data_IF_469672879897
#
_entry.id   IF_469672879897
#
_cell.length_a   1.000
_cell.length_b   1.000
_cell.length_c   1.000
_cell.angle_alpha   90.00
_cell.angle_beta   90.00
_cell.angle_gamma   90.00
#
_symmetry.space_group_name_H-M   'P 1'
#
loop_
_entity.id
_entity.type
_entity.pdbx_description
1 polymer ?
#
# COMPACT_ATOMS: atom_id res chain seq x y z
N UNK A 1 -35.16 -12.29 37.17
CA UNK A 1 -33.76 -13.69 36.52
C UNK A 1 -33.97 -12.95 34.85
N UNK A 2 -33.34 -12.29 34.72
CA UNK A 2 -33.23 -11.50 33.14
C UNK A 2 -31.29 -10.69 33.41
N UNK A 3 -30.99 -11.53 32.83
CA UNK A 3 -29.39 -11.04 32.93
C UNK A 3 -29.44 -10.45 31.60
N UNK A 4 -29.27 -8.65 31.34
CA UNK A 4 -29.38 -8.19 30.39
C UNK A 4 -28.28 -9.11 29.23
N UNK A 5 -28.54 -9.84 28.32
CA UNK A 5 -27.90 -10.06 27.32
C UNK A 5 -27.30 -8.63 26.48
N UNK A 6 -25.80 -8.60 26.79
CA UNK A 6 -25.45 -7.60 26.30
C UNK A 6 -25.02 -7.72 25.04
N UNK A 7 -25.59 -7.32 23.72
CA UNK A 7 -25.44 -7.66 22.77
C UNK A 7 -24.17 -7.13 22.32
N UNK A 8 -23.29 -7.75 22.05
CA UNK A 8 -22.11 -7.31 21.90
C UNK A 8 -22.41 -7.42 20.49
N UNK A 9 -21.77 -6.00 20.01
CA UNK A 9 -21.75 -5.43 18.48
C UNK A 9 -20.56 -6.34 17.72
N UNK A 10 -20.28 -6.39 16.71
CA UNK A 10 -19.50 -7.15 15.63
C UNK A 10 -17.90 -6.56 15.98
N UNK A 11 -18.26 -5.15 15.97
CA UNK A 11 -17.36 -3.82 16.46
C UNK A 11 -16.18 -4.08 17.54
N UNK A 12 -17.10 -4.75 18.48
CA UNK A 12 -16.31 -5.04 19.77
C UNK A 12 -15.39 -5.91 19.45
N UNK A 13 -16.26 -7.01 18.78
CA UNK A 13 -15.13 -8.32 18.60
C UNK A 13 -13.75 -7.92 17.48
N UNK A 14 -14.02 -6.78 16.36
CA UNK A 14 -12.89 -6.38 15.64
C UNK A 14 -12.33 -5.44 16.87
N UNK A 15 -12.51 -4.51 17.55
CA UNK A 15 -11.57 -4.12 18.27
C UNK A 15 -10.58 -5.20 19.30
N UNK A 16 -10.90 -5.99 19.69
CA UNK A 16 -10.40 -6.76 20.64
C UNK A 16 -9.08 -8.08 19.38
N UNK A 17 -10.10 -8.34 18.38
CA UNK A 17 -8.29 -8.81 17.23
C UNK A 17 -7.16 -8.24 16.79
N UNK A 18 -6.57 -8.86 16.98
CA UNK A 18 -4.98 -8.46 16.41
C UNK A 18 -5.14 -8.30 15.21
N UNK A 19 -4.61 -7.43 14.36
CA UNK A 19 -4.44 -6.88 12.61
C UNK A 19 -4.45 -8.56 12.11
N UNK A 20 -3.62 -9.40 12.44
CA UNK A 20 -3.45 -10.51 11.99
C UNK A 20 -4.52 -11.50 12.10
N UNK A 21 -5.58 -11.51 13.36
CA UNK A 21 -7.04 -12.46 13.44
C UNK A 21 -7.66 -11.64 13.01
N UNK A 22 -7.86 -10.25 12.62
CA UNK A 22 -8.91 -9.69 11.71
C UNK A 22 -8.37 -10.45 10.33
N UNK A 23 -7.55 -10.28 9.50
CA UNK A 23 -7.20 -10.70 7.97
C UNK A 23 -7.52 -11.87 7.61
N UNK A 24 -7.56 -13.18 9.27
CA UNK A 24 -8.04 -14.11 9.00
C UNK A 24 -9.42 -14.42 8.92
N UNK A 25 -10.13 -13.60 9.91
CA UNK A 25 -11.58 -13.50 9.97
C UNK A 25 -12.02 -13.11 8.88
N UNK A 26 -11.50 -11.78 8.11
CA UNK A 26 -11.86 -11.22 6.72
C UNK A 26 -11.66 -12.34 5.59
N UNK A 27 -10.57 -13.18 5.43
CA UNK A 27 -10.67 -13.73 4.38
C UNK A 27 -11.34 -14.84 4.72
N UNK A 28 -11.90 -15.28 5.63
CA UNK A 28 -12.88 -16.91 5.97
C UNK A 28 -14.13 -16.38 5.58
N UNK A 29 -14.38 -14.79 5.79
CA UNK A 29 -16.24 -14.41 5.65
C UNK A 29 -15.95 -14.18 3.72
N UNK A 30 -15.30 -13.59 2.97
CA UNK A 30 -14.89 -13.56 1.97
C UNK A 30 -14.78 -14.54 1.00
N UNK A 31 -14.27 -15.50 1.49
CA UNK A 31 -14.42 -16.85 1.02
C UNK A 31 -15.50 -17.25 0.85
N UNK A 32 -16.27 -17.87 2.23
CA UNK A 32 -18.31 -17.84 2.11
C UNK A 32 -18.89 -17.29 1.35
N UNK A 33 -18.55 -15.60 1.53
CA UNK A 33 -19.30 -14.59 0.72
C UNK A 33 -18.59 -14.26 -0.47
N UNK A 34 -19.30 -14.80 -1.33
CA UNK A 34 -18.10 -14.39 -2.59
C UNK A 34 -18.66 -12.72 -3.10
N UNK A 35 -18.21 -11.73 -2.55
CA UNK A 35 -18.24 -10.79 -2.74
C UNK A 35 -17.00 -9.70 -2.86
N UNK A 36 -16.99 -8.64 -3.93
CA UNK A 36 -15.89 -7.90 -3.72
C UNK A 36 -15.01 -7.26 -2.59
N UNK A 37 -13.63 -7.55 -2.58
CA UNK A 37 -13.10 -7.60 -1.39
C UNK A 37 -11.69 -7.39 -1.55
N UNK A 38 -10.93 -7.29 -0.15
CA UNK A 38 -9.28 -6.93 -0.77
C UNK A 38 -8.67 -7.80 -0.07
N UNK A 39 -8.50 -9.11 0.25
CA UNK A 39 -8.17 -10.00 0.69
C UNK A 39 -6.79 -10.26 -0.25
N UNK A 40 -6.93 -10.11 -1.34
CA UNK A 40 -5.62 -10.69 -2.50
C UNK A 40 -4.64 -9.12 -1.72
N UNK A 41 -4.89 -8.29 -0.85
CA UNK A 41 -3.86 -7.31 -0.57
C UNK A 41 -3.51 -7.36 0.92
N UNK A 42 -4.12 -7.77 1.93
CA UNK A 42 -4.34 -7.73 3.57
C UNK A 42 -3.21 -8.28 3.82
N UNK A 43 -2.37 -9.31 3.30
CA UNK A 43 -0.76 -10.20 3.91
C UNK A 43 -0.10 -8.68 3.36
N UNK A 44 0.16 -8.26 2.49
CA UNK A 44 1.06 -7.15 2.58
C UNK A 44 0.74 -5.96 3.11
N UNK A 45 -0.17 -5.98 3.56
CA UNK A 45 -0.59 -4.24 4.48
C UNK A 45 -0.29 -5.06 5.84
N UNK A 46 -0.56 -6.52 6.27
CA UNK A 46 0.21 -6.64 7.25
C UNK A 46 1.35 -6.93 7.93
N UNK A 47 2.21 -7.33 6.35
CA UNK A 47 3.49 -6.83 6.77
C UNK A 47 4.20 -6.16 6.68
N UNK A 48 3.79 -4.85 6.21
CA UNK A 48 4.31 -3.81 6.67
C UNK A 48 4.29 -2.97 8.10
N UNK A 49 2.72 -3.00 8.20
CA UNK A 49 2.03 -2.61 9.55
C UNK A 49 3.27 -3.27 10.47
N UNK A 50 3.67 -4.76 10.50
CA UNK A 50 3.75 -5.34 11.46
C UNK A 50 6.02 -5.12 11.35
N UNK A 51 6.06 -4.27 10.28
CA UNK A 51 7.76 -4.16 10.46
C UNK A 51 7.59 -2.33 10.84
N UNK A 52 6.88 -1.58 10.54
CA UNK A 52 6.74 -0.31 11.06
C UNK A 52 6.63 -0.95 12.67
N UNK A 53 5.41 -1.52 13.07
CA UNK A 53 5.28 -1.74 15.01
C UNK A 53 6.50 -2.18 15.83
N UNK A 54 7.42 -3.11 14.78
CA UNK A 54 8.36 -3.59 15.28
C UNK A 54 10.24 -2.62 14.88
N UNK A 55 10.01 -1.73 14.16
CA UNK A 55 11.06 -0.64 14.08
C UNK A 55 11.92 -1.64 12.83
N UNK A 56 11.91 -2.47 12.21
CA UNK A 56 12.48 -3.37 10.91
C UNK A 56 12.64 -2.68 10.21
N UNK A 57 14.23 -2.81 9.64
CA UNK A 57 14.26 -1.78 8.73
C UNK A 57 14.05 -2.78 6.92
N UNK A 58 13.27 -2.08 6.48
CA UNK A 58 12.29 -2.23 5.27
C UNK A 58 14.02 -1.78 4.43
N UNK A 59 14.26 -0.82 4.53
CA UNK A 59 15.78 -0.73 3.76
C UNK A 59 16.27 -1.87 3.40
N UNK A 60 16.70 -2.51 4.32
CA UNK A 60 17.51 -3.71 4.63
C UNK A 60 17.17 -5.05 2.98
N UNK A 61 15.70 -4.64 2.55
CA UNK A 61 15.10 -5.84 2.06
C UNK A 61 14.77 -4.88 0.62
N UNK A 62 15.93 -3.15 0.30
CA UNK A 62 15.70 -2.88 -0.97
C UNK A 62 16.25 -3.71 -2.03
N UNK A 63 16.87 -5.04 -2.05
CA UNK A 63 17.11 -5.98 -3.11
C UNK A 63 16.12 -7.61 -3.03
N UNK A 64 16.54 -7.81 -4.27
CA UNK A 64 15.61 -8.90 -4.75
C UNK A 64 16.19 -9.99 -3.03
N UNK A 65 14.91 -10.33 -2.65
CA UNK A 65 15.41 -11.49 -1.64
C UNK A 65 16.09 -12.77 -2.54
N UNK A 66 17.31 -12.51 -1.67
CA UNK A 66 18.52 -14.18 -2.43
C UNK A 66 17.84 -15.31 -1.46
N UNK A 67 17.30 -16.08 -2.44
CA UNK A 67 16.56 -17.39 -2.09
C UNK A 67 15.16 -18.18 -2.95
N UNK A 68 15.20 -19.33 -2.32
CA UNK A 68 14.37 -20.39 -3.27
C UNK A 68 13.01 -19.35 -3.41
N UNK A 69 12.08 -19.11 -2.57
CA UNK A 69 10.70 -18.94 -1.69
C UNK A 69 10.56 -17.74 -3.30
N UNK A 70 9.92 -18.06 -4.10
CA UNK A 70 9.20 -17.00 -5.61
C UNK A 70 8.35 -16.13 -5.16
N UNK A 71 8.76 -15.38 -4.35
CA UNK A 71 7.55 -14.09 -4.23
C UNK A 71 6.44 -13.99 -5.20
N UNK A 72 5.39 -13.89 -4.26
CA UNK A 72 3.94 -14.16 -5.58
C UNK A 72 3.45 -12.42 -5.38
N UNK A 73 3.87 -12.02 -6.40
CA UNK A 73 3.34 -10.06 -6.69
C UNK A 73 1.67 -10.80 -6.55
N UNK A 74 0.84 -9.64 -6.53
CA UNK A 74 -0.71 -9.43 -6.44
C UNK A 74 -0.60 -9.29 -8.25
N UNK A 75 -1.32 -10.10 -8.95
CA UNK A 75 -1.53 -9.62 -10.73
C UNK A 75 -2.42 -8.44 -10.60
N UNK A 76 -3.29 -7.93 -9.55
CA UNK A 76 -4.71 -7.22 -10.32
C UNK A 76 -3.88 -6.32 -9.30
N UNK A 77 -3.05 -5.70 -8.89
CA UNK A 77 -2.06 -4.70 -8.53
C UNK A 77 -0.91 -4.22 -9.28
N UNK A 78 -0.60 -5.21 -9.99
CA UNK A 78 0.02 -5.52 -11.51
C UNK A 78 -0.11 -4.50 -12.30
N UNK A 79 -1.63 -5.07 -13.04
CA UNK A 79 -2.39 -4.45 -13.53
C UNK A 79 -3.01 -3.13 -13.10
N UNK A 80 -3.56 -2.73 -12.24
CA UNK A 80 -3.38 -1.32 -11.81
C UNK A 80 -2.57 -0.25 -11.84
N UNK A 81 -1.27 -0.59 -11.52
CA UNK A 81 0.38 0.25 -11.69
C UNK A 81 0.45 0.26 -12.99
N UNK A 82 -0.32 -0.40 -13.84
CA UNK A 82 0.49 -0.69 -15.82
C UNK A 82 0.04 0.77 -15.93
N UNK A 83 -1.02 1.37 -15.47
CA UNK A 83 -1.48 2.81 -16.17
C UNK A 83 -0.71 3.71 -15.59
N UNK A 84 0.20 3.90 -14.93
CA UNK A 84 1.06 4.80 -14.54
C UNK A 84 2.91 4.76 -15.19
N UNK A 85 2.48 4.79 -16.78
CA UNK A 85 3.43 4.37 -17.84
C UNK A 85 3.79 5.94 -18.28
N UNK A 86 3.07 7.16 -17.50
CA UNK A 86 3.94 8.28 -17.49
C UNK A 86 4.87 8.72 -16.40
N UNK A 87 4.73 8.11 -15.31
CA UNK A 87 5.38 8.42 -14.34
C UNK A 87 6.39 7.39 -14.05
N UNK A 88 6.28 6.13 -14.39
CA UNK A 88 6.97 4.39 -13.78
C UNK A 88 7.49 4.01 -15.26
N UNK A 89 8.70 4.12 -15.89
CA UNK A 89 9.15 2.60 -17.18
C UNK A 89 8.61 1.40 -16.77
N UNK A 90 8.14 0.38 -17.92
CA UNK A 90 7.86 -1.00 -17.79
C UNK A 90 8.55 -1.77 -16.95
N UNK A 91 10.66 -0.92 -17.61
CA UNK A 91 11.67 -1.88 -17.03
C UNK A 91 10.97 -1.93 -15.24
N UNK A 92 10.93 -0.24 -14.32
CA UNK A 92 10.89 -0.42 -13.02
C UNK A 92 9.95 -0.81 -12.73
N UNK A 93 8.61 -0.76 -13.21
CA UNK A 93 7.65 -1.89 -12.84
C UNK A 93 7.48 -2.95 -12.59
N UNK A 94 8.38 -3.71 -13.25
CA UNK A 94 8.53 -5.09 -13.53
C UNK A 94 9.39 -5.31 -12.11
N UNK A 95 10.63 -4.86 -12.38
CA UNK A 95 11.63 -4.79 -11.51
C UNK A 95 11.17 -4.79 -10.15
N UNK A 96 10.58 -3.68 -9.59
CA UNK A 96 10.41 -3.47 -8.11
C UNK A 96 9.14 -3.77 -7.59
N UNK A 97 7.94 -4.20 -9.36
CA UNK A 97 6.88 -5.27 -7.76
C UNK A 97 7.28 -6.19 -7.94
N UNK A 98 8.50 -6.63 -7.85
CA UNK A 98 9.42 -8.09 -7.51
C UNK A 98 9.94 -7.86 -6.53
N UNK A 99 10.06 -7.27 -5.94
CA UNK A 99 10.64 -6.99 -4.46
C UNK A 99 9.83 -6.43 -3.24
N UNK A 100 9.37 -7.73 -2.32
CA UNK A 100 8.11 -7.51 -1.31
C UNK A 100 7.77 -6.24 -0.75
N UNK A 101 8.83 -5.68 -0.06
CA UNK A 101 8.62 -4.30 0.59
C UNK A 101 8.22 -3.27 -0.19
N UNK A 102 8.79 -3.28 -1.60
CA UNK A 102 7.95 -2.44 -2.74
C UNK A 102 6.75 -2.60 -3.14
N UNK A 103 6.41 -3.79 -3.68
CA UNK A 103 5.08 -4.61 -3.99
C UNK A 103 4.28 -4.04 -2.72
N UNK A 104 4.41 -4.41 -2.01
CA UNK A 104 3.60 -4.45 -0.37
C UNK A 104 3.36 -2.82 -0.26
N UNK A 105 4.36 -1.94 -0.23
CA UNK A 105 3.75 -0.51 -0.16
C UNK A 105 3.02 -0.08 -1.09
N UNK A 106 3.32 -0.55 -2.77
CA UNK A 106 2.46 0.30 -3.51
C UNK A 106 1.06 -0.53 -3.05
N UNK A 107 0.85 -1.98 -2.81
CA UNK A 107 -0.36 -2.61 -2.27
C UNK A 107 -1.17 -1.05 -1.23
N UNK A 108 -0.23 -1.06 -0.18
CA UNK A 108 -1.04 -0.27 0.97
C UNK A 108 -1.94 1.31 0.38
N UNK A 109 -0.46 1.60 -0.57
CA UNK A 109 -1.43 3.09 -1.57
C UNK A 109 -2.28 3.07 -2.11
N UNK A 110 -2.48 1.69 -3.10
CA UNK A 110 -3.20 1.83 -3.82
C UNK A 110 -4.63 0.95 -2.92
N UNK A 111 -5.04 0.33 -1.88
CA UNK A 111 -6.19 -0.21 -0.97
C UNK A 111 -6.31 1.29 -0.26
N UNK A 112 -5.30 1.81 0.11
CA UNK A 112 -5.89 3.25 1.02
C UNK A 112 -6.55 4.09 -0.02
N UNK A 113 -6.18 4.57 -1.19
CA UNK A 113 -6.82 5.68 -1.61
C UNK A 113 -7.95 4.68 -2.66
N UNK A 114 -7.87 3.72 -2.98
CA UNK A 114 -9.53 2.81 -3.57
C UNK A 114 -10.13 2.53 -2.32
N UNK A 115 -10.19 2.50 -0.92
CA UNK A 115 -10.98 2.41 0.40
C UNK A 115 -11.50 4.01 0.77
N UNK A 116 -10.95 4.71 0.51
CA UNK A 116 -11.14 6.56 0.92
C UNK A 116 -11.69 7.37 -0.48
N UNK A 117 -12.04 6.50 -1.75
CA UNK A 117 -12.39 7.54 -2.55
C UNK A 117 -14.07 8.36 -2.83
N UNK A 118 -14.44 7.76 -1.84
CA UNK A 118 -16.13 8.25 -1.85
C UNK A 118 -15.63 9.66 -0.85
N UNK A 119 -16.84 10.25 -1.88
CA UNK A 119 -16.75 11.36 -1.10
C UNK A 119 -16.62 12.52 0.61
N UNK A 120 -17.31 11.03 1.03
CA UNK A 120 -17.38 11.27 2.36
C UNK A 120 -15.48 11.66 3.20
N UNK A 121 -14.80 10.86 2.30
CA UNK A 121 -13.39 10.18 2.74
C UNK A 121 -12.12 11.19 1.68
N UNK A 122 -12.58 11.73 0.96
CA UNK A 122 -11.66 12.52 0.03
C UNK A 122 -10.50 13.08 0.66
N UNK A 123 -11.32 14.39 1.58
CA UNK A 123 -10.34 15.10 2.07
C UNK A 123 -9.27 14.26 3.27
N UNK A 124 -9.56 13.65 3.62
CA UNK A 124 -8.59 12.71 4.55
C UNK A 124 -7.36 11.55 3.57
N UNK A 125 -8.31 11.46 2.39
CA UNK A 125 -6.79 11.08 1.54
C UNK A 125 -6.38 11.60 1.08
N UNK A 126 -6.94 12.81 0.75
CA UNK A 126 -6.01 13.73 -0.37
C UNK A 126 -4.79 14.40 0.47
N UNK A 127 -5.14 14.75 1.64
CA UNK A 127 -4.37 15.40 2.88
C UNK A 127 -3.08 14.26 3.33
N UNK A 128 -3.44 13.42 3.27
CA UNK A 128 -2.53 12.22 3.75
C UNK A 128 -1.80 12.13 2.43
N UNK A 129 -2.10 11.87 1.14
CA UNK A 129 -1.23 12.21 -0.20
C UNK A 129 -0.50 13.38 -0.19
N UNK A 130 -1.26 14.20 -0.25
CA UNK A 130 -0.32 15.40 -0.13
C UNK A 130 0.83 15.75 1.09
N UNK A 131 0.67 14.98 2.25
CA UNK A 131 1.50 15.16 3.13
C UNK A 131 2.73 13.90 3.10
N UNK A 132 2.56 12.60 2.23
CA UNK A 132 3.17 11.92 1.57
C UNK A 132 4.20 12.11 0.26
N UNK A 133 3.53 12.68 -0.46
CA UNK A 133 4.21 14.00 -1.37
C UNK A 133 5.24 14.92 -0.90
N UNK A 134 5.02 15.76 -0.08
CA UNK A 134 5.75 16.51 0.03
C UNK A 134 6.99 16.12 1.18
N UNK A 135 6.54 14.82 1.73
CA UNK A 135 7.78 13.79 2.73
C UNK A 135 8.53 13.59 1.44
N UNK A 136 8.32 12.97 -0.01
CA UNK A 136 9.16 11.74 -0.97
C UNK A 136 9.55 12.95 -1.92
N UNK A 137 8.78 13.70 -2.55
CA UNK A 137 8.95 14.09 -3.57
C UNK A 137 9.10 15.65 -3.72
N UNK A 138 8.82 16.14 -2.91
CA UNK A 138 9.06 17.93 -3.35
C UNK A 138 10.84 18.47 -2.78
N UNK A 139 11.35 19.05 -3.15
CA UNK A 139 12.75 19.27 -3.15
C UNK A 139 13.18 19.84 -1.85
N UNK A 140 12.14 20.18 -0.64
CA UNK A 140 12.74 20.27 0.73
C UNK A 140 12.09 19.87 1.45
N UNK A 141 11.54 18.56 0.59
CA UNK A 141 11.01 17.19 1.67
C UNK A 141 11.84 16.79 2.00
N UNK A 142 11.54 15.79 3.34
CA UNK A 142 12.83 15.53 4.17
C UNK A 142 13.55 13.91 3.73
N UNK A 143 13.14 13.05 2.86
CA UNK A 143 13.47 12.19 2.05
C UNK A 143 14.67 12.73 0.91
N UNK A 144 14.50 13.87 0.83
CA UNK A 144 15.63 14.55 -0.42
C UNK A 144 16.64 15.70 0.12
N UNK A 145 16.57 15.77 1.63
CA UNK A 145 17.10 16.69 2.45
C UNK A 145 18.81 16.77 2.37
N UNK A 146 19.51 15.07 2.15
CA UNK A 146 20.66 14.76 1.65
C UNK A 146 21.20 13.46 0.98
N UNK A 147 19.93 13.83 -0.65
CA UNK A 147 19.79 12.86 -1.56
C UNK A 147 21.57 13.52 -1.70
N UNK A 148 22.94 14.00 -2.23
CA UNK A 148 23.69 13.87 -2.40
C UNK A 148 24.64 12.49 -2.00
N UNK A 149 24.35 12.80 -0.50
CA UNK A 149 24.59 11.31 0.12
C UNK A 149 25.08 9.74 -1.00
N UNK A 150 23.40 9.68 -1.58
CA UNK A 150 22.77 8.42 -2.25
C UNK A 150 22.51 8.57 -3.71
N UNK A 151 22.92 9.73 -4.03
CA UNK A 151 23.38 9.83 -5.87
C UNK A 151 23.44 9.36 -6.22
N UNK A 152 25.03 8.78 -5.79
CA UNK A 152 26.01 8.07 -6.64
C UNK A 152 25.37 6.01 -6.87
N UNK A 153 24.44 5.87 -5.64
CA UNK A 153 24.12 4.96 -4.97
C UNK A 153 22.93 4.18 -6.13
N UNK A 154 23.05 3.98 -7.31
CA UNK A 154 21.91 3.50 -8.20
C UNK A 154 20.74 3.10 -7.60
N UNK A 155 20.97 1.87 -6.84
CA UNK A 155 20.41 1.17 -6.13
C UNK A 155 19.00 1.71 -5.65
N UNK A 156 19.91 2.68 -4.53
CA UNK A 156 18.54 3.80 -4.25
C UNK A 156 18.14 4.72 -4.45
N UNK A 157 18.88 5.53 -5.56
CA UNK A 157 18.51 6.04 -6.65
C UNK A 157 17.18 5.92 -7.29
N UNK A 158 17.36 4.74 -8.17
CA UNK A 158 16.31 3.94 -8.32
C UNK A 158 14.86 3.70 -7.88
N UNK A 159 15.10 3.46 -6.61
CA UNK A 159 14.63 2.64 -5.29
C UNK A 159 13.71 4.17 -5.36
N UNK A 160 14.15 4.77 -4.83
CA UNK A 160 13.37 6.56 -5.04
C UNK A 160 12.29 7.18 -6.07
N UNK A 161 13.11 6.51 -7.32
CA UNK A 161 12.35 7.31 -8.37
C UNK A 161 11.08 6.14 -8.58
N UNK A 162 11.13 5.25 -8.15
CA UNK A 162 10.32 4.01 -8.40
C UNK A 162 8.89 4.75 -7.35
N UNK A 163 9.24 4.50 -6.22
CA UNK A 163 8.59 5.02 -5.23
C UNK A 163 7.79 6.05 -5.21
N UNK A 164 8.87 7.37 -5.58
CA UNK A 164 8.63 8.96 -5.74
C UNK A 164 7.01 8.89 -7.50
N UNK A 165 7.65 8.17 -8.21
CA UNK A 165 6.75 7.65 -9.64
C UNK A 165 5.20 7.42 -8.80
N UNK A 166 5.27 6.15 -8.16
CA UNK A 166 4.01 5.72 -7.35
C UNK A 166 3.24 6.99 -6.77
N UNK A 167 3.65 7.54 -6.17
CA UNK A 167 3.06 8.90 -5.10
C UNK A 167 2.61 9.75 -6.06
N UNK A 168 3.21 10.37 -7.22
CA UNK A 168 2.88 11.02 -8.47
C UNK A 168 1.70 10.96 -8.91
N UNK A 169 1.85 9.46 -9.76
CA UNK A 169 0.69 8.79 -10.68
C UNK A 169 -0.51 8.48 -9.81
N UNK A 170 -0.83 8.47 -8.40
CA UNK A 170 -1.74 8.26 -6.91
C UNK A 170 -2.36 9.96 -6.99
N UNK A 171 -1.21 10.75 -6.46
CA UNK A 171 -1.95 12.28 -6.46
C UNK A 171 -2.45 12.67 -7.78
N UNK A 172 -1.93 12.48 -8.48
CA UNK A 172 -2.53 12.82 -10.10
C UNK A 172 -4.16 12.39 -10.39
N UNK A 173 -3.76 10.82 -10.26
CA UNK A 173 -5.19 10.32 -10.27
C UNK A 173 -6.56 10.98 -8.88
N UNK A 174 -6.22 11.53 -7.85
CA UNK A 174 -6.46 11.66 -6.91
C UNK A 174 -6.88 13.36 -7.06
N UNK A 175 -6.58 13.95 -8.19
CA UNK A 175 -6.96 15.50 -8.89
C UNK A 175 -7.89 15.16 -9.87
N UNK A 176 -8.14 13.46 -10.91
CA UNK A 176 -8.85 13.29 -11.55
C UNK A 176 -10.59 13.27 -11.42
N UNK A 177 -11.01 13.98 -11.88
CA UNK A 177 -12.64 13.63 -11.64
C UNK A 177 -13.13 12.57 -12.29
N UNK A 178 -12.71 12.10 -13.21
CA UNK A 178 -12.93 11.18 -13.61
C UNK A 178 -12.77 9.77 -13.46
N UNK A 179 -11.28 9.84 -12.55
CA UNK A 179 -10.50 8.62 -11.70
C UNK A 179 -11.65 7.97 -10.77
N UNK A 180 -12.17 6.80 -11.35
CA UNK A 180 -13.26 6.19 -10.14
C UNK A 180 -12.88 5.45 -9.06
N UNK A 181 -11.72 4.77 -10.01
CA UNK A 181 -11.17 3.26 -8.91
C UNK A 181 -9.67 2.82 -9.44
N UNK A 182 -9.07 2.80 -8.25
CA UNK A 182 -7.56 2.31 -8.43
C UNK A 182 -7.65 0.66 -8.42
N UNK A 183 -8.22 0.07 -7.65
CA UNK A 183 -8.17 -1.58 -7.50
C UNK A 183 -9.57 -1.92 -8.71
N UNK A 184 -9.52 -2.84 -9.53
CA UNK A 184 -10.57 -3.98 -9.85
C UNK A 184 -10.77 -5.25 -8.98
N UNK A 185 -11.36 -5.28 -7.85
CA UNK A 185 -12.08 -5.75 -6.74
C UNK A 185 -13.56 -6.29 -7.44
#
# INVERSE_FOLDING_TARGET
KHSMDEEYSVWNLVELLSFGKFVELYTIYYQEYKSANYSDYLQSIKFLRNAAAHSNCLMSSIMKPKGEKKFRKTIKLTNALSQAQKEISLHARSKYMAYPAFHDFVALLFVYNDLLKEAANRNMRDKTMDELYHFFCEKDGRVLKYKEYFEKNQVIAEAYKFISGVIQYIKKQNNNPKHKRYLKI
#
